data_IF_274533338102
#
_entry.id   IF_274533338102
#
_cell.length_a   1.000
_cell.length_b   1.000
_cell.length_c   1.000
_cell.angle_alpha   90.00
_cell.angle_beta   90.00
_cell.angle_gamma   90.00
#
_symmetry.space_group_name_H-M   'P 1'
#
loop_
_entity.id
_entity.type
_entity.pdbx_description
1 polymer ?
#
# COMPACT_ATOMS: atom_id res chain seq x y z
N UNK A 1 -28.01 15.05 13.64
CA UNK A 1 -27.13 16.12 14.82
C UNK A 1 -26.45 16.53 14.40
N UNK A 2 -26.71 18.05 13.89
CA UNK A 2 -25.71 19.03 13.01
C UNK A 2 -24.61 19.46 13.53
N UNK A 3 -23.59 19.25 13.59
CA UNK A 3 -22.14 19.94 14.07
C UNK A 3 -21.95 20.73 13.25
N UNK A 4 -22.38 22.63 13.72
CA UNK A 4 -21.91 23.74 13.12
C UNK A 4 -20.35 23.61 13.65
N UNK A 5 -19.20 23.45 12.43
CA UNK A 5 -18.13 23.87 12.45
C UNK A 5 -17.72 25.08 12.44
N UNK A 6 -16.66 25.54 13.47
CA UNK A 6 -16.69 26.82 14.08
C UNK A 6 -15.06 26.68 13.53
N UNK A 7 -14.48 27.42 12.58
CA UNK A 7 -13.05 27.33 12.56
C UNK A 7 -12.32 27.75 13.16
N UNK A 8 -11.34 27.51 13.32
CA UNK A 8 -10.17 27.44 14.69
C UNK A 8 -9.53 29.42 13.90
N UNK A 9 -9.91 30.31 15.21
CA UNK A 9 -9.47 31.48 14.68
C UNK A 9 -7.97 31.50 15.56
N UNK A 10 -7.36 32.22 15.03
CA UNK A 10 -5.78 32.66 15.60
C UNK A 10 -6.51 34.25 16.22
N UNK A 11 -6.32 34.16 17.75
CA UNK A 11 -6.57 35.41 18.72
C UNK A 11 -5.07 35.96 18.65
N UNK A 12 -4.25 36.93 18.34
CA UNK A 12 -3.35 37.58 18.91
C UNK A 12 -3.57 39.25 19.32
N UNK A 13 -2.23 39.99 20.05
CA UNK A 13 -2.60 41.68 20.20
C UNK A 13 -1.27 42.02 19.65
N UNK A 14 -1.81 43.07 18.91
CA UNK A 14 -0.82 44.15 18.40
C UNK A 14 0.11 44.96 19.37
N UNK A 15 1.20 45.63 19.08
CA UNK A 15 1.80 46.32 20.21
C UNK A 15 1.43 47.58 20.04
N UNK A 16 -0.14 47.62 20.10
CA UNK A 16 -0.86 48.99 20.74
C UNK A 16 -2.16 48.24 22.02
N UNK A 17 -2.20 47.04 21.91
CA UNK A 17 -2.88 46.53 22.92
C UNK A 17 -4.05 46.00 22.25
N UNK A 18 -4.45 46.10 20.85
CA UNK A 18 -5.85 45.69 20.36
C UNK A 18 -5.26 44.05 20.35
N UNK A 19 -6.47 43.43 20.45
CA UNK A 19 -6.81 42.32 20.22
C UNK A 19 -7.05 41.99 18.24
N UNK A 20 -6.64 41.34 17.39
CA UNK A 20 -6.86 40.84 16.61
C UNK A 20 -7.06 39.86 15.82
N UNK A 21 -8.50 39.12 15.79
CA UNK A 21 -9.25 37.55 15.11
C UNK A 21 -8.85 37.21 14.23
N UNK A 22 -8.20 36.26 13.84
CA UNK A 22 -7.69 36.36 11.82
C UNK A 22 -7.97 35.27 11.34
N UNK A 23 -9.09 34.27 11.10
CA UNK A 23 -9.62 33.65 10.32
C UNK A 23 -8.39 32.67 9.98
N UNK A 24 -8.44 31.37 10.21
CA UNK A 24 -7.64 30.55 9.65
C UNK A 24 -7.76 30.14 8.83
N UNK A 25 -7.34 30.38 7.39
CA UNK A 25 -7.85 29.89 5.98
C UNK A 25 -7.79 28.37 5.80
N UNK A 26 -7.36 27.43 6.89
CA UNK A 26 -8.11 25.56 7.06
C UNK A 26 -9.20 25.71 6.50
N UNK A 27 -9.11 24.71 4.71
CA UNK A 27 -9.95 24.24 4.25
C UNK A 27 -10.69 23.51 4.66
N UNK A 28 -12.21 22.82 5.37
CA UNK A 28 -12.80 22.29 6.26
C UNK A 28 -12.20 20.42 6.00
N UNK A 29 -11.70 19.98 6.82
CA UNK A 29 -11.71 18.94 6.46
C UNK A 29 -12.44 17.86 5.71
N UNK A 30 -12.24 16.94 4.66
CA UNK A 30 -13.12 16.55 3.21
C UNK A 30 -14.00 15.80 4.49
N UNK A 31 -15.50 15.67 4.20
CA UNK A 31 -16.69 15.22 4.53
C UNK A 31 -16.53 13.65 5.06
N UNK A 32 -16.36 13.52 6.30
CA UNK A 32 -16.68 11.72 6.59
C UNK A 32 -17.23 11.44 5.13
N UNK A 33 -16.31 10.61 4.51
CA UNK A 33 -16.86 9.54 3.33
C UNK A 33 -17.66 8.34 4.11
N UNK A 34 -19.21 8.38 4.13
CA UNK A 34 -20.15 7.89 4.55
C UNK A 34 -20.33 6.45 3.74
N UNK A 35 -20.26 6.29 2.61
CA UNK A 35 -20.06 5.04 1.59
C UNK A 35 -18.68 4.75 1.42
N UNK A 36 -18.36 3.90 1.63
CA UNK A 36 -16.70 3.23 0.75
C UNK A 36 -17.56 3.10 -1.05
N UNK A 37 -16.65 2.71 -1.92
CA UNK A 37 -16.54 2.50 -3.08
C UNK A 37 -16.50 1.20 -3.68
N UNK A 38 -15.97 -0.05 -2.71
CA UNK A 38 -16.11 -1.08 -3.36
C UNK A 38 -17.43 -1.74 -4.29
N UNK A 39 -17.60 -2.38 -5.15
CA UNK A 39 -18.65 -2.55 -5.81
C UNK A 39 -18.46 -4.28 -6.59
N UNK A 40 -18.86 -4.70 -7.32
CA UNK A 40 -19.17 -5.99 -8.23
C UNK A 40 -18.11 -6.39 -8.95
N UNK A 41 -17.34 -5.04 -9.20
CA UNK A 41 -16.06 -5.37 -10.19
C UNK A 41 -15.76 -6.12 -9.32
N UNK A 42 -15.28 -6.30 -7.80
CA UNK A 42 -14.69 -6.99 -7.46
C UNK A 42 -14.65 -8.21 -7.44
N UNK A 43 -14.01 -9.55 -7.19
CA UNK A 43 -13.98 -10.69 -6.69
C UNK A 43 -13.84 -10.76 -5.51
N UNK A 44 -14.65 -11.01 -3.90
CA UNK A 44 -14.84 -11.30 -2.95
C UNK A 44 -14.24 -13.00 -2.85
N UNK A 45 -12.92 -13.21 -2.49
CA UNK A 45 -12.18 -14.64 -2.87
C UNK A 45 -13.27 -15.18 -1.27
N UNK A 46 -13.94 -16.22 -1.02
CA UNK A 46 -14.24 -16.08 0.21
C UNK A 46 -12.51 -17.24 0.56
N UNK A 47 -12.70 -16.92 2.66
CA UNK A 47 -11.34 -17.68 3.42
C UNK A 47 -10.69 -18.93 2.55
N UNK A 48 -9.46 -18.89 2.36
CA UNK A 48 -8.93 -19.96 1.76
C UNK A 48 -7.12 -20.10 2.60
N UNK A 49 -6.48 -21.19 2.01
CA UNK A 49 -5.35 -21.56 2.68
C UNK A 49 -5.62 -21.77 4.21
N UNK A 50 -6.94 -22.61 4.73
CA UNK A 50 -7.10 -22.91 5.62
C UNK A 50 -7.59 -22.01 6.54
N UNK A 51 -7.68 -20.59 6.85
CA UNK A 51 -8.75 -19.55 7.35
C UNK A 51 -9.96 -19.87 7.18
N UNK A 52 -10.84 -19.58 8.41
CA UNK A 52 -11.98 -19.55 8.49
C UNK A 52 -12.23 -17.98 8.62
N UNK A 53 -13.49 -17.22 8.52
CA UNK A 53 -13.98 -16.10 8.65
C UNK A 53 -14.55 -15.36 7.55
N UNK A 54 -14.68 -14.69 7.07
CA UNK A 54 -15.59 -13.56 5.98
C UNK A 54 -14.72 -12.95 5.20
N UNK A 55 -15.22 -12.54 4.11
CA UNK A 55 -14.99 -11.61 2.93
C UNK A 55 -16.19 -10.94 2.59
N UNK A 56 -16.44 -9.78 2.52
CA UNK A 56 -17.77 -8.97 1.71
C UNK A 56 -17.81 -7.33 1.73
N UNK A 57 -18.58 -7.20 1.11
CA UNK A 57 -18.42 -5.62 0.55
C UNK A 57 -20.04 -4.99 1.37
N UNK A 58 -19.63 -4.45 2.16
CA UNK A 58 -20.82 -3.85 3.17
C UNK A 58 -20.88 -2.27 2.82
N UNK A 59 -22.06 -1.53 1.73
CA UNK A 59 -22.49 -0.51 1.86
C UNK A 59 -21.10 0.24 1.70
N UNK A 60 -20.02 -0.27 0.27
CA UNK A 60 -19.09 0.06 -0.37
C UNK A 60 -17.73 -0.23 0.38
N UNK A 61 -17.98 -0.78 1.58
CA UNK A 61 -16.57 -0.94 2.32
C UNK A 61 -16.07 -2.54 1.93
N UNK A 62 -14.85 -2.76 1.80
CA UNK A 62 -14.27 -3.97 2.10
C UNK A 62 -14.12 -4.59 3.48
N UNK A 63 -14.74 -5.25 3.93
CA UNK A 63 -14.72 -6.05 5.49
C UNK A 63 -14.10 -7.15 5.14
N UNK A 64 -13.02 -7.61 5.84
CA UNK A 64 -11.92 -8.89 5.93
C UNK A 64 -12.34 -9.22 7.50
N UNK A 65 -12.46 -10.36 7.79
CA UNK A 65 -12.51 -10.97 8.90
C UNK A 65 -11.48 -12.34 8.35
N UNK A 66 -10.45 -12.42 9.32
CA UNK A 66 -9.48 -13.55 8.86
C UNK A 66 -9.14 -14.05 10.08
N UNK A 67 -10.16 -15.17 10.42
CA UNK A 67 -9.35 -16.22 11.07
C UNK A 67 -8.29 -17.51 10.94
N UNK A 68 -7.27 -17.58 11.34
CA UNK A 68 -6.18 -18.73 11.34
C UNK A 68 -5.31 -18.86 11.87
N UNK A 69 -5.75 -19.94 13.32
CA UNK A 69 -5.02 -19.86 14.23
C UNK A 69 -4.14 -21.01 13.70
N UNK A 70 -3.97 -21.90 13.35
CA UNK A 70 -2.84 -22.84 12.34
C UNK A 70 -2.19 -22.27 11.53
N UNK A 71 -1.29 -22.84 10.94
CA UNK A 71 -0.30 -22.71 9.82
C UNK A 71 0.82 -22.53 9.74
N UNK A 72 1.79 -22.04 9.26
CA UNK A 72 3.33 -21.56 9.05
C UNK A 72 3.87 -20.60 7.85
N UNK A 73 5.06 -20.30 7.32
CA UNK A 73 5.31 -19.14 6.82
C UNK A 73 5.12 -19.75 4.88
N UNK A 74 4.78 -21.04 5.34
CA UNK A 74 4.07 -22.14 4.19
C UNK A 74 2.82 -22.11 3.73
N UNK A 75 2.50 -21.69 4.82
CA UNK A 75 0.69 -22.38 5.03
C UNK A 75 -0.38 -20.90 5.64
N UNK A 76 0.04 -20.38 4.71
CA UNK A 76 -0.92 -19.02 5.12
C UNK A 76 -2.66 -18.92 4.79
N UNK A 77 -3.04 -18.23 5.80
CA UNK A 77 -4.61 -18.80 4.70
C UNK A 77 -4.92 -17.04 4.70
N UNK A 78 -6.23 -16.63 3.84
CA UNK A 78 -6.10 -15.72 3.59
C UNK A 78 -7.88 -15.06 3.21
N UNK A 79 -8.23 -13.91 3.64
CA UNK A 79 -9.25 -13.19 2.99
C UNK A 79 -9.33 -12.28 2.28
N UNK A 80 -9.68 -12.04 1.28
CA UNK A 80 -9.00 -10.85 -0.14
C UNK A 80 -10.21 -10.77 -1.11
N UNK A 81 -10.15 -9.24 -1.71
CA UNK A 81 -10.48 -9.38 -2.60
C UNK A 81 -9.45 -8.92 -3.64
N UNK A 82 -9.89 -9.19 -4.72
CA UNK A 82 -9.32 -9.59 -6.14
C UNK A 82 -10.09 -8.79 -7.37
N UNK A 83 -9.28 -8.40 -8.48
CA UNK A 83 -9.51 -7.64 -9.27
C UNK A 83 -8.18 -7.21 -10.59
N UNK A 84 -8.64 -8.29 -11.65
CA UNK A 84 -8.09 -8.52 -12.80
C UNK A 84 -7.92 -9.63 -13.18
N UNK A 85 -6.02 -9.53 -13.61
CA UNK A 85 -5.75 -11.38 -13.82
C UNK A 85 -4.09 -11.55 -12.65
N UNK A 86 -4.10 -12.25 -12.65
CA UNK A 86 -3.14 -13.26 -11.82
C UNK A 86 -2.37 -14.71 -12.10
N UNK A 87 -1.27 -14.87 -11.60
CA UNK A 87 -0.44 -15.49 -11.65
C UNK A 87 -0.74 -17.47 -11.84
N UNK A 88 -1.88 -17.64 -10.84
CA UNK A 88 -2.81 -18.87 -11.33
C UNK A 88 -3.46 -19.34 -11.91
N UNK A 89 -3.24 -18.48 -13.36
CA UNK A 89 -3.74 -19.34 -14.50
C UNK A 89 -5.14 -18.22 -14.62
N UNK A 90 -6.15 -17.56 -14.10
CA UNK A 90 -7.41 -16.99 -13.90
C UNK A 90 -7.72 -15.60 -13.75
N UNK A 91 -8.43 -14.68 -14.58
CA UNK A 91 -9.29 -13.73 -13.76
C UNK A 91 -9.78 -13.77 -12.90
N UNK A 92 -9.55 -12.26 -12.39
CA UNK A 92 -10.75 -12.32 -11.09
C UNK A 92 -11.33 -11.07 -11.35
N UNK A 93 -12.73 -11.24 -10.94
CA UNK A 93 -13.43 -9.69 -10.85
C UNK A 93 -13.78 -9.45 -12.06
N UNK A 94 -14.13 -7.59 -12.43
CA UNK A 94 -13.38 -7.09 -13.51
C UNK A 94 -12.13 -6.99 -14.03
N UNK A 95 -11.87 -6.58 -15.27
CA UNK A 95 -10.49 -5.85 -15.66
C UNK A 95 -10.32 -4.90 -14.86
N UNK A 96 -9.01 -4.16 -15.07
CA UNK A 96 -8.09 -3.26 -14.47
C UNK A 96 -8.08 -1.93 -15.56
N UNK A 97 -8.98 -1.14 -15.10
CA UNK A 97 -8.69 0.19 -16.19
C UNK A 97 -7.14 0.33 -16.61
N UNK A 98 -6.73 0.94 -17.86
CA UNK A 98 -6.04 0.95 -18.68
C UNK A 98 -4.93 2.06 -17.68
N UNK A 99 -3.29 1.65 -17.94
CA UNK A 99 -2.53 3.33 -16.87
C UNK A 99 -2.86 3.51 -15.97
N UNK A 100 -2.96 2.53 -14.66
CA UNK A 100 -3.22 3.08 -13.37
C UNK A 100 -2.02 3.15 -13.10
N UNK A 101 -1.22 4.53 -12.38
CA UNK A 101 -0.04 5.23 -12.06
C UNK A 101 -0.20 5.00 -10.35
N UNK A 102 -1.66 5.28 -9.81
CA UNK A 102 -1.14 4.87 -8.36
C UNK A 102 -2.32 4.18 -8.00
N UNK A 103 -2.35 3.90 -6.58
CA UNK A 103 -3.39 3.03 -5.81
C UNK A 103 -3.43 3.39 -4.84
N UNK A 104 -4.11 4.21 -4.21
CA UNK A 104 -5.08 4.85 -2.99
C UNK A 104 -5.74 3.97 -2.01
N UNK A 105 -5.84 3.56 -1.16
CA UNK A 105 -6.33 2.53 -0.23
C UNK A 105 -6.24 2.94 1.31
N UNK A 106 -7.75 3.42 1.74
CA UNK A 106 -7.69 3.49 3.40
C UNK A 106 -8.68 2.16 3.92
N UNK A 107 -7.43 2.23 4.53
CA UNK A 107 -7.84 0.94 5.88
C UNK A 107 -8.43 1.35 7.09
N UNK A 108 -8.87 0.51 8.04
CA UNK A 108 -9.31 0.69 9.57
C UNK A 108 -8.65 -0.67 10.33
N UNK A 109 -8.00 -0.40 10.68
CA UNK A 109 -7.77 -1.81 11.92
C UNK A 109 -8.58 -1.89 12.81
N UNK A 110 -9.49 -3.28 12.86
CA UNK A 110 -10.24 -2.88 14.03
C UNK A 110 -9.94 -4.41 15.30
N UNK A 111 -9.50 -4.96 14.48
CA UNK A 111 -9.31 -5.91 15.48
C UNK A 111 -7.86 -6.67 15.20
N UNK A 112 -6.59 -7.08 16.30
CA UNK A 112 -5.56 -7.79 15.91
C UNK A 112 -5.24 -8.61 17.14
N UNK A 113 -5.42 -10.01 16.87
CA UNK A 113 -5.15 -10.69 17.95
C UNK A 113 -4.60 -12.21 17.68
N UNK A 114 -3.39 -12.40 18.42
CA UNK A 114 -2.69 -13.79 17.91
C UNK A 114 -2.84 -14.74 18.89
N UNK A 115 -2.54 -16.32 18.50
CA UNK A 115 -2.33 -17.55 19.89
C UNK A 115 -0.76 -17.12 20.38
N UNK A 116 -0.92 -17.72 21.35
CA UNK A 116 0.50 -17.85 22.12
C UNK A 116 1.53 -18.58 21.17
N UNK A 117 2.18 -18.46 20.58
CA UNK A 117 3.42 -18.95 19.77
C UNK A 117 3.81 -17.82 18.20
N UNK A 118 4.73 -18.62 17.20
CA UNK A 118 4.76 -18.42 15.89
C UNK A 118 3.89 -17.72 15.19
N UNK A 119 3.70 -16.08 14.64
CA UNK A 119 2.98 -15.95 14.07
C UNK A 119 2.96 -15.10 13.24
N UNK A 120 2.44 -14.99 11.81
CA UNK A 120 2.72 -13.63 11.08
C UNK A 120 1.40 -14.05 10.47
N UNK A 121 0.96 -12.00 10.41
CA UNK A 121 0.07 -11.81 9.62
C UNK A 121 0.29 -10.61 8.73
N UNK A 122 -0.66 -10.06 8.33
CA UNK A 122 -0.55 -8.89 7.27
C UNK A 122 -2.20 -8.57 6.89
N UNK A 123 -2.36 -7.36 6.77
CA UNK A 123 -3.23 -6.89 5.50
C UNK A 123 -2.44 -5.61 4.24
N UNK A 124 -2.80 -6.27 3.17
CA UNK A 124 -1.87 -5.26 2.20
C UNK A 124 -2.77 -5.15 1.08
N UNK A 125 -1.89 -4.50 0.14
CA UNK A 125 -2.73 -3.92 -0.87
C UNK A 125 -1.49 -4.44 -2.22
N UNK A 126 -1.87 -5.89 -2.78
CA UNK A 126 -1.05 -6.56 -3.75
C UNK A 126 -1.04 -6.07 -5.26
N UNK A 127 0.12 -5.90 -5.81
CA UNK A 127 -0.42 -5.36 -7.15
C UNK A 127 0.61 -6.23 -8.20
N UNK A 128 -0.03 -7.30 -9.01
CA UNK A 128 0.80 -8.17 -9.69
C UNK A 128 1.03 -7.49 -11.64
N UNK A 129 2.42 -7.84 -11.76
CA UNK A 129 2.41 -7.40 -12.74
C UNK A 129 2.84 -8.66 -13.97
N UNK A 130 2.21 -8.52 -15.24
CA UNK A 130 3.19 -8.95 -16.30
C UNK A 130 4.81 -8.69 -16.65
N UNK A 131 5.53 -9.21 -16.24
CA UNK A 131 6.97 -9.16 -16.81
C UNK A 131 7.67 -10.93 -17.21
N UNK A 132 7.67 -10.54 -18.92
CA UNK A 132 8.45 -11.72 -19.61
C UNK A 132 9.55 -11.99 -18.60
N UNK A 133 10.70 -11.56 -18.22
CA UNK A 133 11.35 -11.35 -17.51
C UNK A 133 11.31 -12.17 -16.21
N UNK A 134 10.25 -12.18 -15.49
CA UNK A 134 9.90 -12.54 -14.16
C UNK A 134 9.78 -14.30 -13.95
N UNK A 135 9.66 -14.85 -12.87
CA UNK A 135 9.14 -16.44 -12.74
C UNK A 135 7.81 -16.24 -13.60
N UNK A 136 7.68 -17.22 -14.11
CA UNK A 136 6.25 -17.35 -15.03
C UNK A 136 5.55 -16.27 -15.63
N UNK A 137 6.72 -15.48 -15.62
CA UNK A 137 5.89 -14.09 -16.67
C UNK A 137 5.53 -13.24 -15.48
N UNK A 138 5.40 -13.61 -14.19
CA UNK A 138 4.98 -12.14 -13.39
C UNK A 138 6.09 -12.04 -12.65
N UNK A 139 5.72 -11.19 -12.01
CA UNK A 139 5.43 -10.25 -10.40
C UNK A 139 4.66 -9.38 -9.89
N UNK A 140 5.02 -9.93 -8.20
CA UNK A 140 3.63 -9.50 -7.55
C UNK A 140 4.89 -8.53 -6.21
N UNK A 141 3.79 -7.46 -5.97
CA UNK A 141 4.01 -7.12 -4.91
C UNK A 141 3.14 -6.70 -3.74
N UNK A 142 3.25 -6.58 -2.44
CA UNK A 142 2.49 -6.31 -1.69
C UNK A 142 2.92 -4.96 -0.81
N UNK A 143 2.63 -3.91 -0.59
CA UNK A 143 2.65 -2.38 0.78
C UNK A 143 1.62 -3.56 1.95
N UNK A 144 2.22 -3.51 2.99
CA UNK A 144 1.90 -4.38 3.80
C UNK A 144 1.77 -3.53 5.11
N UNK A 145 0.71 -3.95 5.88
CA UNK A 145 0.88 -3.50 7.66
C UNK A 145 1.28 -4.71 8.12
N UNK A 146 2.21 -5.59 8.80
CA UNK A 146 2.75 -6.32 8.92
C UNK A 146 2.93 -6.95 10.72
N UNK A 147 2.75 -8.36 10.97
CA UNK A 147 3.18 -8.06 12.55
C UNK A 147 3.58 -9.94 11.94
N UNK A 148 5.01 -10.01 12.70
CA UNK A 148 5.73 -11.26 13.15
C UNK A 148 5.87 -11.44 14.47
N UNK A 149 5.72 -12.45 14.76
CA UNK A 149 5.74 -12.83 16.46
C UNK A 149 4.82 -11.58 17.17
N UNK A 150 3.90 -10.94 16.67
CA UNK A 150 2.98 -10.25 17.40
C UNK A 150 3.94 -9.09 17.49
N UNK A 151 4.69 -8.66 17.06
CA UNK A 151 5.63 -7.64 16.68
C UNK A 151 5.43 -7.07 15.46
N UNK A 152 4.80 -5.58 15.22
CA UNK A 152 4.80 -5.32 13.75
C UNK A 152 6.14 -4.74 13.32
N UNK A 153 6.34 -5.09 12.01
CA UNK A 153 7.50 -4.66 11.60
C UNK A 153 7.27 -3.06 11.26
N UNK A 154 8.82 -2.95 11.52
CA UNK A 154 8.84 -1.04 10.93
C UNK A 154 8.86 -1.15 9.57
N UNK A 155 8.18 0.37 9.66
CA UNK A 155 8.22 0.81 7.89
C UNK A 155 9.38 0.91 7.60
N UNK A 156 9.59 0.57 5.84
CA UNK A 156 10.56 0.42 5.33
C UNK A 156 11.21 -0.68 5.35
N UNK A 157 11.01 -2.29 5.77
CA UNK A 157 10.88 -3.61 5.98
C UNK A 157 10.62 -4.08 5.03
N UNK A 158 11.52 -4.46 3.96
CA UNK A 158 11.62 -5.47 2.46
C UNK A 158 11.86 -6.77 2.77
N UNK A 159 11.20 -7.42 2.17
CA UNK A 159 11.10 -9.20 1.70
C UNK A 159 10.70 -9.40 0.63
N UNK A 160 11.49 -10.40 0.13
CA UNK A 160 11.56 -11.39 -1.36
C UNK A 160 10.48 -12.83 -0.75
N UNK A 161 9.71 -12.81 -1.61
CA UNK A 161 8.65 -14.06 -1.41
C UNK A 161 8.89 -14.80 -2.79
N UNK A 162 8.32 -16.85 -2.71
CA UNK A 162 8.39 -16.93 -4.32
C UNK A 162 9.27 -17.42 -5.14
N UNK A 163 9.19 -17.10 -6.18
CA UNK A 163 9.74 -17.09 -7.45
C UNK A 163 10.12 -18.65 -7.58
N UNK A 164 11.14 -19.23 -8.34
CA UNK A 164 11.89 -20.45 -8.92
C UNK A 164 12.30 -21.16 -7.53
N UNK A 165 12.41 -21.08 -6.67
CA UNK A 165 12.56 -21.77 -4.85
C UNK A 165 11.33 -22.07 -4.52
N UNK A 166 10.48 -21.13 -4.71
CA UNK A 166 8.83 -21.79 -4.09
C UNK A 166 7.98 -21.15 -5.30
N UNK A 167 7.69 -22.89 -6.00
CA UNK A 167 6.63 -22.39 -7.23
C UNK A 167 5.30 -22.50 -6.95
N UNK A 168 4.78 -21.96 -5.47
CA UNK A 168 3.41 -22.01 -5.36
C UNK A 168 2.84 -20.68 -5.23
N UNK A 169 4.18 -19.68 -5.34
CA UNK A 169 3.64 -18.18 -5.44
C UNK A 169 3.37 -18.13 -7.02
N UNK A 170 4.11 -18.56 -7.91
CA UNK A 170 4.30 -18.66 -9.26
C UNK A 170 4.58 -17.38 -9.65
N UNK A 171 5.10 -16.62 -9.19
CA UNK A 171 5.59 -15.19 -9.15
C UNK A 171 7.03 -15.08 -8.46
N UNK A 172 7.70 -13.97 -9.37
CA UNK A 172 8.89 -12.93 -8.32
C UNK A 172 7.93 -12.57 -7.82
N UNK A 173 8.43 -12.45 -6.26
CA UNK A 173 7.24 -11.42 -5.17
C UNK A 173 8.34 -10.30 -4.09
N UNK A 174 8.06 -9.64 -3.80
CA UNK A 174 8.11 -8.31 -3.22
C UNK A 174 7.27 -8.19 -2.11
N UNK A 175 7.79 -7.31 -0.83
CA UNK A 175 6.60 -6.79 0.02
C UNK A 175 7.75 -5.45 0.76
N UNK A 176 7.31 -4.84 0.74
CA UNK A 176 7.54 -3.31 1.92
C UNK A 176 6.18 -3.04 2.77
N UNK A 177 6.77 -3.35 3.74
CA UNK A 177 6.33 -3.00 5.39
C UNK A 177 5.82 -1.63 5.63
N UNK A 178 4.85 -1.32 6.12
CA UNK A 178 4.49 -0.10 7.17
C UNK A 178 3.59 0.38 7.92
N UNK A 179 3.54 1.09 8.76
CA UNK A 179 2.40 1.26 9.87
C UNK A 179 1.23 2.40 9.59
N UNK A 180 1.20 3.26 8.50
CA UNK A 180 0.44 3.77 8.01
C UNK A 180 -0.96 3.26 7.38
N UNK A 181 -2.06 3.26 7.62
CA UNK A 181 -4.12 2.68 7.57
C UNK A 181 -4.09 3.46 6.04
N UNK A 182 -3.44 4.07 5.81
CA UNK A 182 -3.09 5.22 4.20
C UNK A 182 -2.33 3.90 3.06
N UNK A 183 -2.36 3.13 2.35
CA UNK A 183 -2.05 2.87 1.36
C UNK A 183 -1.71 4.38 -0.02
N UNK A 184 -0.61 4.51 0.05
CA UNK A 184 -0.13 5.53 -1.05
C UNK A 184 0.53 4.99 -1.81
N UNK A 185 0.51 4.33 -3.29
CA UNK A 185 1.01 3.14 -3.88
C UNK A 185 1.40 3.80 -5.22
N UNK A 186 2.55 4.34 -5.90
CA UNK A 186 3.12 4.22 -6.85
C UNK A 186 3.33 2.85 -7.58
N UNK A 187 2.69 2.84 -8.51
CA UNK A 187 3.04 1.48 -9.51
C UNK A 187 4.08 0.84 -9.89
N UNK A 188 4.58 1.97 -10.49
CA UNK A 188 5.87 1.79 -10.97
C UNK A 188 6.98 1.67 -10.29
N UNK A 189 6.94 2.57 -9.22
CA UNK A 189 8.03 2.24 -7.97
C UNK A 189 8.17 1.46 -7.17
N UNK A 190 6.80 0.36 -7.06
CA UNK A 190 6.66 -0.67 -6.50
C UNK A 190 7.06 -1.91 -7.59
N UNK A 191 6.90 -1.84 -8.95
CA UNK A 191 7.48 -2.77 -9.59
C UNK A 191 8.86 -2.76 -9.95
N UNK A 192 9.81 -1.45 -9.93
CA UNK A 192 10.91 -1.11 -10.28
C UNK A 192 11.66 -1.51 -8.74
N UNK A 193 11.17 -1.73 -7.47
CA UNK A 193 12.04 -1.74 -6.56
C UNK A 193 11.74 -3.79 -6.13
N UNK A 194 10.66 -4.12 -7.05
CA UNK A 194 10.44 -5.38 -7.13
C UNK A 194 11.64 -5.68 -8.60
N UNK A 195 11.59 -5.22 -9.05
CA UNK A 195 12.73 -5.95 -10.13
C UNK A 195 14.08 -5.56 -9.72
N UNK A 196 14.31 -5.00 -9.29
CA UNK A 196 15.72 -4.81 -8.75
C UNK A 196 15.97 -5.94 -7.53
N UNK A 197 15.16 -6.07 -6.43
CA UNK A 197 14.86 -6.94 -5.45
C UNK A 197 15.40 -8.54 -6.23
N UNK A 198 14.92 -8.98 -7.53
CA UNK A 198 14.89 -10.46 -7.92
C UNK A 198 15.97 -10.08 -9.19
N UNK A 199 16.84 -9.11 -9.24
CA UNK A 199 18.01 -8.78 -10.22
C UNK A 199 17.44 -8.66 -11.69
N UNK A 200 16.06 -8.44 -11.73
CA UNK A 200 15.35 -8.07 -13.28
C UNK A 200 16.13 -6.37 -13.39
N UNK A 201 16.08 -6.84 -14.57
CA UNK A 201 16.14 -4.77 -15.06
C UNK A 201 14.72 -3.88 -14.82
N UNK A 202 15.33 -2.72 -14.45
CA UNK A 202 13.72 -2.09 -13.75
C UNK A 202 12.87 -1.39 -14.54
N UNK A 203 13.56 -1.48 -16.25
CA UNK A 203 12.85 -0.78 -17.22
C UNK A 203 12.64 -1.97 -18.52
N UNK A 204 12.21 -3.20 -17.62
CA UNK A 204 11.67 -4.69 -18.59
C UNK A 204 10.26 -4.05 -18.64
N UNK A 205 10.16 -4.38 -20.09
CA UNK A 205 8.83 -4.11 -20.21
C UNK A 205 7.48 -5.08 -19.17
N UNK A 206 6.83 -4.18 -19.02
CA UNK A 206 5.74 -4.25 -18.21
C UNK A 206 4.34 -3.89 -17.42
N UNK A 207 3.39 -4.32 -17.41
CA UNK A 207 2.02 -4.26 -17.06
C UNK A 207 1.56 -4.27 -16.12
N UNK A 208 0.64 -3.45 -15.20
CA UNK A 208 -0.49 -4.12 -13.92
C UNK A 208 -1.30 -4.60 -14.81
N UNK A 209 -1.37 -5.58 -14.32
CA UNK A 209 -2.93 -6.55 -14.62
C UNK A 209 -3.70 -7.27 -13.74
N UNK A 210 -3.31 -7.52 -12.48
CA UNK A 210 -3.99 -7.55 -11.20
C UNK A 210 -4.08 -7.00 -9.81
N UNK A 211 -4.87 -6.55 -9.48
CA UNK A 211 -5.02 -5.93 -7.65
C UNK A 211 -5.40 -7.28 -6.88
N UNK A 212 -4.90 -7.24 -5.58
CA UNK A 212 -5.55 -7.73 -4.57
C UNK A 212 -5.45 -7.13 -3.37
N UNK A 213 -6.35 -6.95 -2.67
CA UNK A 213 -7.12 -6.39 -1.45
C UNK A 213 -7.09 -7.03 -0.49
N UNK A 214 -6.55 -6.98 0.87
CA UNK A 214 -7.10 -8.21 2.12
C UNK A 214 -6.04 -8.50 3.09
N UNK A 215 -6.22 -9.37 3.41
CA UNK A 215 -5.39 -9.88 4.84
C UNK A 215 -5.28 -11.39 4.61
N UNK A 216 -4.17 -12.07 5.03
CA UNK A 216 -3.46 -12.82 5.17
C UNK A 216 -2.36 -13.09 6.56
N UNK A 217 -2.04 -14.38 6.82
CA UNK A 217 -1.35 -14.96 7.95
C UNK A 217 -1.74 -16.32 8.22
N UNK A 218 -0.88 -16.52 9.17
CA UNK A 218 -1.35 -17.79 10.43
C UNK A 218 -0.97 -17.70 12.02
N UNK A 219 -1.34 -18.29 12.73
CA UNK A 219 -1.51 -18.27 14.22
C UNK A 219 -2.38 -16.68 14.70
N UNK A 220 -3.40 -16.49 13.62
CA UNK A 220 -4.62 -15.15 14.03
C UNK A 220 -5.61 -15.96 14.61
N UNK A 221 -5.78 -15.58 15.89
CA UNK A 221 -7.11 -16.02 16.47
C UNK A 221 -7.97 -14.69 15.99
N UNK A 222 -7.66 -13.58 15.27
CA UNK A 222 -8.52 -12.85 15.07
C UNK A 222 -7.92 -11.66 14.32
N UNK A 223 -8.08 -10.97 12.85
CA UNK A 223 -7.66 -10.05 12.31
C UNK A 223 -8.87 -9.28 11.40
N UNK A 224 -9.51 -8.43 11.77
CA UNK A 224 -10.56 -7.53 11.27
C UNK A 224 -10.31 -6.25 10.68
N UNK A 225 -10.31 -6.48 9.32
CA UNK A 225 -9.71 -4.88 8.89
C UNK A 225 -10.91 -4.15 7.76
N UNK A 226 -11.50 -2.99 7.87
CA UNK A 226 -12.54 -2.13 7.06
C UNK A 226 -11.72 -1.51 6.11
N UNK A 227 -11.54 -1.76 4.77
CA UNK A 227 -10.97 -0.79 3.35
C UNK A 227 -12.24 -0.19 3.23
N UNK A 228 -11.94 1.20 3.84
CA UNK A 228 -13.19 1.89 3.83
C UNK A 228 -13.12 2.98 1.90
N UNK A 229 -12.36 2.34 1.23
CA UNK A 229 -12.37 3.22 0.22
C UNK A 229 -10.62 2.98 -0.73
N UNK A 230 -11.24 2.67 -2.16
CA UNK A 230 -10.13 2.72 -3.10
C UNK A 230 -10.05 3.72 -3.69
N UNK A 231 -8.79 4.03 -4.24
CA UNK A 231 -8.92 4.77 -5.62
C UNK A 231 -7.73 4.41 -6.95
N UNK A 232 -7.66 4.97 -7.98
CA UNK A 232 -6.91 4.39 -9.01
C UNK A 232 -6.53 5.26 -9.70
N UNK A 233 -5.97 6.58 -9.47
CA UNK A 233 -5.65 7.46 -10.29
C UNK A 233 -4.50 6.76 -11.86
N UNK A 234 -5.47 6.92 -13.03
CA UNK A 234 -4.84 6.78 -14.11
C UNK A 234 -4.26 7.65 -15.38
N UNK A 235 -3.01 7.16 -15.69
CA UNK A 235 -2.71 8.85 -16.37
C UNK A 235 -2.89 8.23 -17.97
N UNK A 236 -2.48 9.18 -19.31
CA UNK A 236 -2.63 9.28 -20.31
C UNK A 236 -1.89 8.15 -20.99
N UNK A 237 -2.95 7.44 -21.89
CA UNK A 237 -2.27 6.08 -22.37
C UNK A 237 -1.50 6.64 -23.53
N UNK A 238 -0.17 6.55 -23.17
CA UNK A 238 1.40 7.23 -23.91
C UNK A 238 1.73 5.65 -24.62
N UNK A 239 1.85 5.53 -25.62
CA UNK A 239 2.43 4.32 -26.48
C UNK A 239 3.61 4.65 -26.73
N UNK A 240 4.66 4.31 -26.87
CA UNK A 240 5.55 3.64 -25.50
C UNK A 240 5.10 4.05 -24.28
N UNK A 241 4.52 2.95 -23.37
CA UNK A 241 4.73 3.16 -21.67
C UNK A 241 5.42 4.69 -21.29
N UNK A 242 5.18 5.45 -20.49
CA UNK A 242 6.26 6.27 -20.07
C UNK A 242 7.52 5.57 -19.26
N UNK A 243 8.58 6.19 -19.84
CA UNK A 243 9.66 5.91 -18.87
C UNK A 243 10.07 6.42 -17.59
N UNK A 244 10.41 5.42 -16.84
CA UNK A 244 10.72 5.34 -15.63
C UNK A 244 10.73 6.82 -14.75
N UNK A 245 9.74 7.18 -13.78
CA UNK A 245 9.81 8.19 -13.36
C UNK A 245 11.28 8.85 -12.77
N UNK A 246 11.86 9.19 -13.05
CA UNK A 246 13.33 9.37 -12.66
C UNK A 246 13.61 9.45 -11.25
N UNK A 247 13.85 8.27 -10.52
CA UNK A 247 14.13 8.18 -8.66
C UNK A 247 15.20 9.50 -8.07
N UNK A 248 13.77 9.97 -7.19
CA UNK A 248 14.55 10.86 -6.74
C UNK A 248 15.70 10.91 -5.92
N UNK A 249 16.62 10.70 -6.07
CA UNK A 249 17.97 10.93 -5.47
C UNK A 249 18.73 11.81 -4.57
N UNK A 250 18.53 11.71 -3.02
CA UNK A 250 19.31 12.52 -2.75
C UNK A 250 20.54 12.13 -2.18
N UNK A 251 21.57 13.08 -1.94
CA UNK A 251 22.82 12.73 -1.18
C UNK A 251 23.10 13.66 -0.27
N UNK A 252 23.69 13.39 1.12
CA UNK A 252 23.86 14.21 2.23
C UNK A 252 25.19 14.07 2.47
N UNK A 253 26.13 15.14 2.08
CA UNK A 253 27.59 14.99 2.82
C UNK A 253 27.78 16.25 4.32
N UNK A 254 27.93 14.90 5.14
CA UNK A 254 28.49 16.24 6.43
C UNK A 254 29.85 15.79 6.79
N UNK A 255 30.10 17.36 6.47
CA UNK A 255 31.57 17.64 6.88
C UNK A 255 31.96 18.24 8.31
N UNK A 256 32.62 17.50 9.47
CA UNK A 256 32.94 17.98 10.50
C UNK A 256 33.74 19.93 10.11
N UNK A 257 33.59 20.69 10.82
CA UNK A 257 34.28 22.12 10.78
C UNK A 257 35.02 21.96 12.23
N UNK A 258 36.28 22.07 12.51
CA UNK A 258 37.24 22.20 13.08
C UNK A 258 36.95 22.20 14.68
N UNK A 259 35.60 22.49 15.38
CA UNK A 259 35.10 22.52 16.65
C UNK A 259 33.65 22.33 16.58
N UNK A 260 33.02 21.91 17.33
CA UNK A 260 31.97 21.60 17.32
C UNK A 260 30.56 22.30 17.18
N UNK A 261 30.11 23.22 17.03
CA UNK A 261 29.04 24.42 16.83
C UNK A 261 28.43 24.36 15.56
N UNK A 262 28.61 23.80 14.57
CA UNK A 262 27.80 23.94 13.37
C UNK A 262 28.00 22.20 12.07
N UNK A 263 27.22 21.37 12.27
CA UNK A 263 27.11 20.77 10.87
C UNK A 263 26.11 21.66 9.88
N UNK A 264 27.34 21.58 8.59
CA UNK A 264 26.86 22.14 7.22
C UNK A 264 25.96 20.98 6.64
N UNK A 265 24.86 20.76 6.36
CA UNK A 265 24.46 19.33 5.30
C UNK A 265 24.12 20.02 4.40
N UNK A 266 24.75 19.96 2.86
CA UNK A 266 24.55 20.11 1.48
C UNK A 266 23.16 18.77 1.49
N UNK A 267 22.45 19.08 0.60
CA UNK A 267 22.40 18.11 -0.06
C UNK A 267 21.61 18.40 -1.55
N UNK A 268 21.92 18.05 -2.80
CA UNK A 268 21.80 17.33 -3.86
C UNK A 268 20.57 16.68 -4.08
N UNK A 269 19.63 17.05 -4.89
CA UNK A 269 18.18 16.58 -5.39
C UNK A 269 18.31 16.31 -6.55
N UNK A 270 18.66 14.79 -7.73
CA UNK A 270 18.60 14.70 -8.82
C UNK A 270 17.19 13.86 -9.13
N UNK A 271 16.55 14.41 -10.51
CA UNK A 271 15.26 13.80 -10.38
C UNK A 271 13.85 14.44 -10.58
N UNK A 272 12.98 13.73 -10.74
CA UNK A 272 11.98 14.31 -10.52
C UNK A 272 10.92 14.45 -11.98
N UNK A 273 9.73 14.86 -11.77
CA UNK A 273 8.86 15.16 -12.43
C UNK A 273 8.82 16.80 -12.48
N UNK A 274 8.63 17.60 -13.70
CA UNK A 274 9.01 18.93 -13.68
C UNK A 274 7.24 19.56 -13.20
N UNK A 275 7.30 20.63 -12.33
CA UNK A 275 5.66 21.36 -12.16
C UNK A 275 4.93 21.30 -13.10
N UNK A 276 3.73 21.06 -13.80
CA UNK A 276 2.81 21.08 -14.19
C UNK A 276 2.81 22.40 -15.01
N UNK A 277 3.19 23.08 -16.23
CA UNK A 277 2.87 24.22 -16.96
C UNK A 277 1.83 24.40 -17.26
#
# INVERSE_FOLDING_TARGET
MSSTFKPPVTVTTDSSGNIIVTPSSGTPPPPPITTGNFGPEWFYQPAGGGATGSVQQVNGVLQTRLQNPGGDDSNYGYTTAQRGSFPWGFSQGDPLPANIQSVQVQANLLVNQFVSGPSHAQYYVGLYYRCAAAFNGWLDTQVRVEWIDRAQSPDGTESTYGGSSDPGVQADGYSLAQSSELFDIDVETQFQAAAKAWGIDPASPHSLDGIEIGSEGFGVTELDVDFQSYNLATGPVTNPPPPPPTQLSATFIASPGPVPLSELFTGHASGGTPPYS
#
